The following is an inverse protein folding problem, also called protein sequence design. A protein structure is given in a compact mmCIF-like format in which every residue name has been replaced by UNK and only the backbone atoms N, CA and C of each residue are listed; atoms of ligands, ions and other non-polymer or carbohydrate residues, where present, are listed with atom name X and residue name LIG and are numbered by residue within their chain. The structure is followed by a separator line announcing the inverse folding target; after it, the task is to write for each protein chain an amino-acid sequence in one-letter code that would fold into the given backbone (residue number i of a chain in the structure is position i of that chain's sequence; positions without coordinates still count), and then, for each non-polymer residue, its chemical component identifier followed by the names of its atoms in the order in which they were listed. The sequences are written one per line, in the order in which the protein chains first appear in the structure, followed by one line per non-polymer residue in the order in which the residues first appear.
data_IF_693964039174
#
_entry.id   IF_693964039174
#
_cell.length_a   1.000
_cell.length_b   1.000
_cell.length_c   1.000
_cell.angle_alpha   90.00
_cell.angle_beta   90.00
_cell.angle_gamma   90.00
#
_symmetry.space_group_name_H-M   'P 1'
#
loop_
_entity.id
_entity.type
_entity.pdbx_description
1 polymer ?
#
# COMPACT_ATOMS: atom_id res chain seq x y z
N UNK A 1 21.76 -11.29 -1.46
CA UNK A 1 20.83 -11.40 -0.58
C UNK A 1 19.44 -11.35 -0.27
N UNK A 2 18.49 -11.87 -0.09
CA UNK A 2 17.26 -11.81 0.41
C UNK A 2 16.74 -11.00 1.35
N UNK A 3 16.25 -9.81 1.01
CA UNK A 3 15.48 -9.05 2.00
C UNK A 3 14.49 -10.15 2.72
N UNK A 4 14.82 -10.47 4.16
CA UNK A 4 13.87 -10.83 4.92
C UNK A 4 12.36 -9.59 4.45
N UNK A 5 11.43 -9.91 3.73
CA UNK A 5 9.95 -9.43 3.57
C UNK A 5 9.55 -8.93 5.07
N UNK A 6 9.52 -7.75 5.49
CA UNK A 6 9.06 -7.46 6.70
C UNK A 6 7.36 -7.66 6.83
N UNK A 7 7.18 -8.81 7.45
CA UNK A 7 5.20 -8.99 8.00
C UNK A 7 4.96 -7.48 8.12
N UNK A 8 4.03 -6.94 7.45
CA UNK A 8 2.94 -6.18 8.19
C UNK A 8 2.56 -5.95 9.60
N UNK A 9 1.88 -7.03 9.75
CA UNK A 9 1.87 -7.71 11.42
C UNK A 9 2.80 -9.04 11.82
N UNK A 10 3.04 -8.58 12.99
CA UNK A 10 4.07 -9.39 13.69
C UNK A 10 3.21 -10.47 14.52
N UNK A 11 3.58 -11.98 14.40
CA UNK A 11 2.76 -12.77 14.99
C UNK A 11 2.65 -12.37 16.40
N UNK A 12 3.57 -12.40 17.23
CA UNK A 12 3.65 -11.85 18.61
C UNK A 12 3.51 -11.22 19.14
N UNK A 13 3.16 -10.03 18.52
CA UNK A 13 3.15 -8.56 19.31
C UNK A 13 2.29 -7.55 18.38
N UNK A 14 1.79 -8.22 17.52
CA UNK A 14 0.25 -7.81 17.10
C UNK A 14 -0.83 -8.95 16.98
N UNK A 15 -0.52 -9.77 16.22
CA UNK A 15 -1.83 -10.71 16.17
C UNK A 15 -1.99 -11.65 17.47
N UNK A 16 -1.00 -12.12 18.26
CA UNK A 16 -1.58 -12.84 18.88
C UNK A 16 -2.41 -12.05 20.27
N UNK A 17 -1.72 -11.17 20.58
CA UNK A 17 -1.95 -9.93 21.83
C UNK A 17 -3.45 -9.73 21.61
N UNK A 18 -3.61 -9.18 20.25
CA UNK A 18 -5.11 -8.56 19.48
C UNK A 18 -5.95 -9.91 19.97
N UNK A 19 -5.54 -11.23 19.21
CA UNK A 19 -6.66 -12.46 19.72
C UNK A 19 -7.19 -12.91 21.20
N UNK A 20 -6.25 -12.24 21.99
CA UNK A 20 -6.03 -12.62 23.50
C UNK A 20 -6.23 -14.33 23.49
N UNK A 21 -4.56 -14.58 22.26
CA UNK A 21 -3.47 -15.74 22.71
C UNK A 21 -2.51 -15.16 23.35
N UNK A 22 -2.11 -16.60 24.17
CA UNK A 22 -0.85 -16.19 24.94
C UNK A 22 0.31 -16.14 24.01
N UNK A 23 1.81 -15.26 24.16
CA UNK A 23 2.77 -15.64 23.10
C UNK A 23 3.61 -16.84 23.01
N UNK A 24 3.79 -17.80 24.23
CA UNK A 24 3.60 -18.59 24.12
C UNK A 24 3.35 -19.91 23.54
N UNK A 25 1.75 -19.73 23.45
CA UNK A 25 0.90 -21.03 22.93
C UNK A 25 1.34 -21.18 20.96
N UNK A 26 1.96 -22.06 20.98
CA UNK A 26 2.12 -22.18 19.33
C UNK A 26 1.39 -23.25 19.05
N UNK A 27 -0.02 -23.17 19.23
CA UNK A 27 -1.03 -24.29 18.85
C UNK A 27 -1.64 -23.66 17.37
N UNK A 28 -1.58 -22.32 16.95
CA UNK A 28 -2.48 -21.67 16.27
C UNK A 28 -1.30 -20.76 14.90
N UNK A 29 0.18 -21.05 15.70
CA UNK A 29 0.62 -20.10 14.83
C UNK A 29 0.63 -20.44 13.46
N UNK A 30 0.69 -21.95 12.87
CA UNK A 30 1.07 -22.10 11.02
C UNK A 30 -0.58 -21.77 10.39
N UNK A 31 -1.16 -21.97 11.74
CA UNK A 31 -2.73 -21.08 10.82
C UNK A 31 -3.06 -19.76 10.73
N UNK A 32 -2.13 -19.07 12.06
CA UNK A 32 -2.77 -17.59 11.92
C UNK A 32 -1.38 -16.75 10.68
N UNK A 33 -0.07 -17.57 11.15
CA UNK A 33 0.99 -17.17 9.83
C UNK A 33 0.12 -17.09 8.74
N UNK A 34 -0.33 -18.15 8.31
CA UNK A 34 -1.00 -18.58 6.55
C UNK A 34 -2.37 -17.67 6.72
N UNK A 35 -2.97 -17.24 7.41
CA UNK A 35 -4.09 -16.54 7.42
C UNK A 35 -3.64 -14.24 6.96
N UNK A 36 -2.40 -14.45 7.56
CA UNK A 36 -1.65 -13.07 7.80
C UNK A 36 -1.08 -13.26 6.59
N UNK A 37 -0.65 -13.93 6.07
CA UNK A 37 0.34 -13.93 4.96
C UNK A 37 -0.52 -13.68 3.39
N UNK A 38 -1.57 -14.17 3.68
CA UNK A 38 -2.77 -14.35 2.75
C UNK A 38 -3.62 -12.79 2.83
N UNK A 39 -3.53 -12.63 3.94
CA UNK A 39 -4.17 -10.97 4.05
C UNK A 39 -3.35 -9.44 3.76
N UNK A 40 -1.85 -10.02 3.60
CA UNK A 40 -0.67 -8.99 3.66
C UNK A 40 -0.62 -9.08 1.92
N UNK A 41 -0.88 -10.15 1.21
CA UNK A 41 -0.35 -10.42 -0.19
C UNK A 41 -1.62 -9.68 -0.97
N UNK A 42 -3.05 -10.04 -0.29
CA UNK A 42 -4.24 -9.37 -0.90
C UNK A 42 -3.77 -7.90 -0.53
N UNK A 43 -3.94 -6.98 0.58
CA UNK A 43 -2.96 -5.41 0.54
C UNK A 43 -2.53 -5.20 -0.46
N UNK A 44 -1.36 -5.80 -0.27
CA UNK A 44 -0.18 -5.89 -1.22
C UNK A 44 -1.00 -5.64 -2.82
N UNK A 45 -1.56 -6.69 -3.12
CA UNK A 45 -2.11 -6.66 -4.70
C UNK A 45 -2.75 -5.78 -4.88
N UNK A 46 -3.99 -5.34 -4.13
CA UNK A 46 -4.94 -4.08 -4.43
C UNK A 46 -4.26 -2.85 -4.07
N UNK A 47 -2.99 -2.37 -3.17
CA UNK A 47 -2.66 -0.86 -3.32
C UNK A 47 -1.63 -0.80 -4.09
N UNK A 48 -0.88 -1.96 -4.48
CA UNK A 48 0.18 -1.92 -5.31
C UNK A 48 0.99 -1.21 -4.66
N UNK A 49 1.41 -1.18 -3.40
CA UNK A 49 2.33 -0.53 -2.42
C UNK A 49 2.90 -2.17 -1.25
N UNK A 50 4.07 -1.99 -0.88
CA UNK A 50 4.51 -2.29 -0.20
C UNK A 50 4.59 -1.95 1.39
N UNK A 51 3.88 -0.67 1.39
CA UNK A 51 4.00 0.38 2.85
C UNK A 51 5.33 0.65 3.37
N UNK A 52 6.75 0.39 2.75
CA UNK A 52 7.75 0.69 2.71
C UNK A 52 8.62 1.82 2.48
N UNK A 53 9.61 2.39 3.42
CA UNK A 53 10.20 3.46 2.49
C UNK A 53 11.77 3.13 1.84
N UNK A 54 11.46 3.98 0.50
CA UNK A 54 12.22 3.88 -0.10
C UNK A 54 13.30 4.77 -0.29
N UNK A 55 14.60 5.09 0.47
CA UNK A 55 15.31 5.65 0.52
C UNK A 55 16.54 6.18 -1.21
N UNK A 56 16.69 7.49 -1.45
CA UNK A 56 17.30 7.60 -2.38
C UNK A 56 17.25 6.99 -3.80
N UNK A 57 15.88 7.09 -4.29
CA UNK A 57 15.30 6.83 -5.11
C UNK A 57 15.44 7.86 -6.70
N UNK A 58 16.44 7.77 -7.49
CA UNK A 58 17.07 8.55 -8.19
C UNK A 58 15.96 8.78 -9.25
N UNK A 59 15.02 9.71 -10.41
CA UNK A 59 14.32 9.71 -11.30
C UNK A 59 14.72 11.16 -12.04
N UNK A 60 14.79 10.97 -13.27
CA UNK A 60 15.21 11.93 -14.26
C UNK A 60 13.61 12.27 -14.78
N UNK A 61 13.33 13.44 -14.75
CA UNK A 61 11.83 13.83 -15.05
C UNK A 61 11.85 14.93 -16.54
N UNK A 62 11.38 14.86 -17.57
CA UNK A 62 11.36 16.02 -18.57
C UNK A 62 10.82 17.20 -17.65
N UNK A 63 11.11 18.38 -17.84
CA UNK A 63 10.45 19.63 -16.97
C UNK A 63 9.52 20.25 -18.00
N UNK A 64 8.38 19.92 -18.26
CA UNK A 64 7.48 20.00 -19.07
C UNK A 64 6.61 21.73 -18.80
N UNK A 65 7.40 22.82 -18.92
CA UNK A 65 7.43 24.00 -18.65
C UNK A 65 6.20 23.92 -17.13
N UNK A 66 6.18 23.10 -16.25
CA UNK A 66 5.49 23.13 -15.20
C UNK A 66 5.72 23.91 -13.74
N UNK A 67 5.60 24.23 -12.99
CA UNK A 67 6.35 24.61 -11.77
C UNK A 67 6.55 23.43 -10.74
N UNK A 68 5.44 21.85 -11.22
CA UNK A 68 4.89 21.34 -10.84
C UNK A 68 6.31 20.21 -11.07
N UNK A 69 6.70 19.55 -10.59
CA UNK A 69 7.29 17.98 -10.07
C UNK A 69 6.79 17.16 -9.83
N UNK A 70 6.42 16.13 -10.75
CA UNK A 70 5.74 14.65 -10.43
C UNK A 70 6.45 13.30 -10.79
N UNK A 71 6.62 12.77 -9.80
CA UNK A 71 8.28 11.77 -10.01
C UNK A 71 6.79 10.33 -10.08
N UNK A 72 7.08 9.78 -10.09
CA UNK A 72 6.70 8.06 -10.56
C UNK A 72 6.22 7.49 -9.53
N UNK A 73 6.92 7.85 -8.27
CA UNK A 73 6.73 6.96 -7.03
C UNK A 73 6.21 8.13 -5.57
N UNK A 74 4.91 8.23 -5.11
CA UNK A 74 4.33 8.45 -4.30
C UNK A 74 3.99 7.72 -3.36
N UNK A 75 3.48 8.37 -1.78
CA UNK A 75 4.26 9.45 -1.46
C UNK A 75 5.37 9.69 -1.25
N UNK A 76 5.47 11.10 -2.02
CA UNK A 76 7.12 11.39 -1.65
C UNK A 76 7.04 11.82 0.23
N UNK A 77 8.28 11.52 1.10
CA UNK A 77 8.41 11.84 2.04
C UNK A 77 9.72 13.15 2.21
N UNK A 78 10.75 12.75 1.61
CA UNK A 78 11.68 13.50 1.44
C UNK A 78 12.55 14.08 0.24
N UNK A 79 12.98 15.40 -0.36
CA UNK A 79 13.96 15.28 -1.30
C UNK A 79 14.89 15.63 -0.89
N UNK A 80 16.22 14.91 -1.53
CA UNK A 80 17.44 14.96 -0.96
C UNK A 80 18.36 15.89 -1.77
N UNK A 81 18.31 15.84 -2.95
CA UNK A 81 18.67 16.55 -3.89
C UNK A 81 17.40 16.67 -5.80
N UNK A 82 17.62 17.69 -5.39
CA UNK A 82 16.34 18.45 -6.87
C UNK A 82 18.19 19.31 -7.76
N UNK A 83 18.31 19.05 -8.97
CA UNK A 83 19.02 19.63 -9.79
C UNK A 83 18.36 20.04 -11.27
N UNK A 84 18.73 20.72 -12.12
CA UNK A 84 18.09 20.72 -13.26
C UNK A 84 19.87 19.79 -13.98
N UNK A 85 18.92 19.12 -15.08
CA UNK A 85 20.21 17.83 -15.90
C UNK A 85 20.26 18.50 -17.50
N UNK A 86 21.21 18.14 -18.14
CA UNK A 86 21.68 18.95 -19.14
C UNK A 86 21.91 17.60 -20.13
N UNK A 87 21.20 17.55 -20.96
CA UNK A 87 21.08 16.34 -22.01
C UNK A 87 22.45 16.14 -22.84
N UNK A 88 22.78 17.07 -22.76
CA UNK A 88 24.01 17.41 -23.64
C UNK A 88 25.22 16.86 -23.22
N UNK A 89 25.47 16.96 -22.37
CA UNK A 89 27.03 16.10 -21.75
C UNK A 89 26.89 14.83 -20.51
N UNK A 90 25.63 15.00 -19.82
CA UNK A 90 24.99 13.80 -18.89
C UNK A 90 25.59 14.52 -17.41
N UNK A 91 25.86 16.37 -17.64
CA UNK A 91 26.45 16.49 -16.00
C UNK A 91 25.10 17.14 -15.54
N UNK A 92 25.22 17.38 -14.09
CA UNK A 92 24.26 17.59 -13.43
C UNK A 92 24.31 19.16 -13.62
N UNK A 93 23.32 19.99 -13.80
CA UNK A 93 23.54 21.48 -14.28
C UNK A 93 22.84 22.09 -12.99
N UNK A 94 22.71 23.21 -12.62
CA UNK A 94 22.28 24.22 -11.58
C UNK A 94 21.36 23.16 -10.58
N UNK A 95 21.70 23.35 -8.93
CA UNK A 95 20.83 22.41 -7.95
C UNK A 95 20.34 24.05 -7.39
N UNK A 96 19.04 22.98 -7.45
CA UNK A 96 17.73 23.77 -6.85
C UNK A 96 18.01 23.67 -5.40
N UNK A 97 17.84 24.76 -4.45
CA UNK A 97 17.84 25.23 -3.10
C UNK A 97 16.72 24.64 -2.59
N UNK A 98 16.65 23.85 -1.33
CA UNK A 98 15.24 23.90 -0.76
C UNK A 98 14.10 24.93 -0.42
N UNK A 99 14.93 25.88 -0.50
CA UNK A 99 13.88 27.15 -0.03
C UNK A 99 13.51 27.78 -1.76
N UNK A 100 13.93 26.92 -2.63
CA UNK A 100 13.01 27.14 -3.93
C UNK A 100 12.20 25.81 -4.16
N UNK A 101 11.85 25.32 -3.20
CA UNK A 101 10.59 24.14 -3.94
C UNK A 101 10.14 24.00 -2.72
N UNK A 102 8.49 23.47 -2.47
CA UNK A 102 8.30 22.49 -1.68
C UNK A 102 7.81 21.09 -1.58
N UNK A 103 7.99 20.49 -0.65
CA UNK A 103 7.97 19.06 -1.27
C UNK A 103 5.98 18.73 -0.72
N UNK A 104 5.51 18.05 -1.73
CA UNK A 104 4.22 17.16 -1.04
C UNK A 104 4.26 16.13 -1.55
N UNK A 105 3.51 15.06 -0.38
CA UNK A 105 2.99 13.84 -0.87
C UNK A 105 3.14 13.41 -2.14
N UNK A 106 2.43 14.21 -3.29
CA UNK A 106 2.00 13.91 -4.26
C UNK A 106 3.05 15.10 -5.77
N UNK A 107 3.98 15.74 -5.15
CA UNK A 107 5.12 15.93 -5.98
C UNK A 107 5.79 17.22 -5.15
N UNK A 108 6.40 17.53 -5.83
CA UNK A 108 7.22 19.10 -5.72
C UNK A 108 6.99 20.19 -6.40
N UNK A 109 7.18 20.95 -5.83
CA UNK A 109 6.62 22.39 -6.57
C UNK A 109 7.61 23.70 -6.00
N UNK A 110 8.12 23.86 -7.93
CA UNK A 110 8.80 24.85 -7.68
C UNK A 110 8.59 26.55 -7.23
N UNK A 111 8.87 27.13 -6.61
CA UNK A 111 8.45 28.61 -5.94
C UNK A 111 8.70 29.63 -6.22
N UNK A 112 10.40 29.79 -6.71
CA UNK A 112 10.92 31.01 -7.52
C UNK A 112 11.69 30.77 -8.35
N UNK A 113 11.79 29.49 -8.69
CA UNK A 113 12.74 29.04 -10.11
C UNK A 113 11.32 28.59 -11.12
N UNK A 114 11.40 29.13 -12.60
CA UNK A 114 10.95 28.60 -13.71
C UNK A 114 11.58 27.23 -14.30
N UNK A 115 11.22 26.31 -14.88
CA UNK A 115 11.52 25.24 -15.28
C UNK A 115 12.06 25.90 -16.92
N UNK A 116 13.63 26.28 -17.26
CA UNK A 116 14.12 26.90 -18.82
C UNK A 116 12.98 25.72 -19.69
N UNK A 117 12.82 26.54 -20.72
CA UNK A 117 12.07 26.51 -21.80
C UNK A 117 12.91 25.58 -22.74
N UNK A 118 12.31 24.43 -22.86
CA UNK A 118 12.82 23.20 -24.02
C UNK A 118 13.81 22.90 -23.42
N UNK A 119 13.77 21.37 -23.56
CA UNK A 119 15.33 19.89 -23.39
C UNK A 119 15.56 20.18 -21.83
N UNK A 120 15.15 20.60 -20.35
CA UNK A 120 15.63 20.89 -19.55
C UNK A 120 14.97 19.41 -18.54
N UNK A 121 15.76 18.83 -18.32
CA UNK A 121 15.42 17.52 -17.17
C UNK A 121 15.61 18.11 -16.25
N UNK A 122 14.80 17.18 -15.12
CA UNK A 122 15.21 17.50 -13.89
C UNK A 122 15.71 15.99 -13.66
N UNK A 123 16.77 16.06 -12.88
CA UNK A 123 17.08 14.70 -11.86
C UNK A 123 16.62 15.57 -10.29
N UNK A 124 15.85 14.10 -9.58
CA UNK A 124 15.66 14.33 -8.26
C UNK A 124 15.59 12.99 -7.48
N UNK A 125 16.53 13.09 -6.53
CA UNK A 125 17.06 11.98 -5.68
C UNK A 125 15.66 12.54 -4.60
N UNK A 126 15.23 11.27 -3.90
CA UNK A 126 14.19 11.61 -2.75
C UNK A 126 13.52 9.91 -2.44
N UNK A 127 13.25 10.25 -1.02
CA UNK A 127 12.66 9.08 -0.53
C UNK A 127 10.70 9.14 -1.02
N UNK A 128 10.25 7.92 -1.22
CA UNK A 128 9.12 7.80 -0.89
C UNK A 128 8.61 6.67 -0.23
N UNK A 129 7.08 6.43 -0.12
CA UNK A 129 6.69 5.16 0.44
C UNK A 129 6.12 5.90 2.32
N UNK A 130 5.77 4.73 2.57
CA UNK A 130 5.37 4.53 4.20
C UNK A 130 6.28 4.56 4.86
N UNK A 131 6.79 4.82 6.11
CA UNK A 131 7.27 4.30 7.36
C UNK A 131 6.03 3.70 8.15
N UNK A 132 6.22 2.36 7.57
CA UNK A 132 5.58 1.09 7.73
C UNK A 132 3.85 1.33 7.85
N UNK A 133 3.01 0.38 7.63
CA UNK A 133 1.73 0.06 7.73
C UNK A 133 0.37 1.33 8.83
N UNK A 134 -0.03 2.27 7.89
CA UNK A 134 -0.52 3.12 8.68
C UNK A 134 -1.67 2.61 9.38
N UNK A 135 -2.00 3.23 11.25
CA UNK A 135 -2.77 2.64 11.76
C UNK A 135 -3.81 1.80 11.83
N UNK A 136 -4.70 2.85 10.62
CA UNK A 136 -6.41 2.34 10.37
C UNK A 136 -6.15 1.13 9.60
N UNK A 137 -4.99 0.55 8.76
CA UNK A 137 -4.95 0.18 8.04
C UNK A 137 -4.66 -1.00 8.67
N UNK A 138 -3.68 -1.04 9.50
CA UNK A 138 -3.25 -2.17 10.53
C UNK A 138 -4.24 -2.76 11.46
N UNK A 139 -5.20 -1.80 12.00
CA UNK A 139 -6.51 -2.06 12.44
C UNK A 139 -7.28 -2.93 12.03
N UNK A 140 -7.75 -2.40 10.53
CA UNK A 140 -8.55 -3.19 10.19
C UNK A 140 -8.30 -4.69 9.50
N UNK A 141 -6.84 -4.56 9.55
CA UNK A 141 -6.23 -5.98 8.79
C UNK A 141 -6.18 -6.74 10.04
N UNK A 142 -5.99 -6.18 11.27
CA UNK A 142 -5.76 -7.24 12.45
C UNK A 142 -7.03 -7.91 12.77
N UNK A 143 -8.64 -6.91 12.69
CA UNK A 143 -9.79 -7.41 12.10
C UNK A 143 -10.47 -8.43 10.74
N UNK A 144 -9.65 -8.06 10.21
CA UNK A 144 -9.92 -8.86 8.98
C UNK A 144 -9.01 -10.46 9.07
N UNK A 145 -7.89 -10.55 10.14
CA UNK A 145 -7.42 -11.73 10.31
C UNK A 145 -7.96 -12.40 11.52
N UNK A 146 -8.53 -11.77 12.43
CA UNK A 146 -9.32 -12.25 13.76
C UNK A 146 -11.08 -13.14 12.73
N UNK A 147 -11.62 -12.18 12.13
CA UNK A 147 -12.83 -12.90 11.40
C UNK A 147 -12.48 -14.08 10.76
N UNK A 148 -11.18 -14.29 9.83
CA UNK A 148 -10.90 -15.50 8.97
C UNK A 148 -10.27 -16.99 10.18
N UNK A 149 -9.90 -16.30 11.06
CA UNK A 149 -9.23 -16.97 12.22
C UNK A 149 -10.94 -17.82 12.63
N UNK A 150 -11.75 -17.14 13.20
CA UNK A 150 -12.58 -17.45 13.96
C UNK A 150 -13.74 -18.09 12.83
N UNK A 151 -13.72 -18.19 11.78
CA UNK A 151 -14.55 -18.45 10.16
C UNK A 151 -13.96 -20.09 10.64
N UNK A 152 -12.44 -20.36 10.31
CA UNK A 152 -11.92 -21.39 9.92
C UNK A 152 -11.99 -22.36 11.55
N UNK A 153 -11.70 -21.62 13.20
CA UNK A 153 -11.93 -22.44 14.08
C UNK A 153 -13.42 -22.69 14.23
N UNK A 154 -14.32 -22.13 13.37
CA UNK A 154 -15.95 -22.56 13.16
C UNK A 154 -16.00 -23.99 12.77
N UNK A 155 -15.15 -23.84 11.06
CA UNK A 155 -15.17 -25.03 10.28
C UNK A 155 -15.08 -26.57 11.14
N UNK A 156 -13.82 -26.53 11.83
CA UNK A 156 -12.96 -27.34 12.35
C UNK A 156 -13.93 -28.33 13.47
N UNK A 157 -14.68 -27.20 13.95
CA UNK A 157 -15.84 -27.83 15.50
C UNK A 157 -17.04 -28.10 14.08
N UNK A 158 -17.19 -28.28 13.94
CA UNK A 158 -18.57 -28.67 12.41
C UNK A 158 -18.24 -30.12 11.98
N UNK A 159 -17.38 -30.47 11.40
CA UNK A 159 -17.12 -31.93 10.87
C UNK A 159 -17.03 -32.76 11.88
N UNK A 160 -17.58 -32.86 13.19
CA UNK A 160 -17.66 -33.86 14.15
C UNK A 160 -19.01 -34.44 14.64
N UNK A 161 -20.28 -34.02 13.77
CA UNK A 161 -21.54 -34.39 14.09
C UNK A 161 -22.36 -34.72 13.13
N UNK A 162 -22.80 -36.07 13.30
CA UNK A 162 -23.37 -36.75 11.95
C UNK A 162 -24.96 -36.01 12.58
N UNK A 163 -25.84 -34.93 12.05
CA UNK A 163 -27.01 -34.65 12.07
C UNK A 163 -27.74 -34.44 11.05
N UNK A 164 -28.01 -34.81 10.40
CA UNK A 164 -29.17 -35.29 9.20
C UNK A 164 -30.51 -34.38 9.11
N UNK A 165 -30.19 -32.78 9.44
CA UNK A 165 -31.16 -31.55 9.10
C UNK A 165 -30.87 -31.19 7.96
N UNK A 166 -31.85 -31.14 7.08
CA UNK A 166 -31.74 -30.24 6.22
C UNK A 166 -31.85 -28.78 6.01
N UNK A 167 -30.68 -28.26 6.40
CA UNK A 167 -30.64 -26.74 6.75
C UNK A 167 -30.37 -25.68 5.59
N UNK A 168 -32.15 -25.19 5.77
CA UNK A 168 -32.37 -24.47 4.71
C UNK A 168 -31.33 -22.74 4.27
N UNK A 169 -31.33 -22.99 3.06
CA UNK A 169 -30.29 -21.87 2.35
C UNK A 169 -30.17 -20.57 2.96
N UNK A 170 -31.83 -20.44 3.57
CA UNK A 170 -31.92 -18.76 4.35
C UNK A 170 -31.50 -18.24 5.30
N UNK A 171 -30.44 -19.68 6.31
CA UNK A 171 -29.96 -19.33 7.36
C UNK A 171 -28.72 -18.81 6.93
N UNK A 172 -27.85 -18.83 6.17
CA UNK A 172 -26.65 -18.85 5.80
C UNK A 172 -26.20 -17.26 5.72
N UNK A 173 -27.23 -16.67 5.45
CA UNK A 173 -27.49 -14.67 5.56
C UNK A 173 -27.15 -14.12 6.65
N UNK A 174 -28.09 -14.97 7.82
CA UNK A 174 -28.43 -14.31 8.59
C UNK A 174 -27.24 -14.85 9.95
N UNK A 175 -26.24 -15.85 9.88
CA UNK A 175 -25.42 -15.79 10.67
C UNK A 175 -23.87 -15.36 10.56
N UNK A 176 -23.97 -14.33 9.93
CA UNK A 176 -22.84 -13.53 9.92
C UNK A 176 -23.09 -12.13 11.10
N UNK A 177 -23.66 -12.99 11.99
CA UNK A 177 -23.73 -12.09 13.96
C UNK A 177 -22.34 -11.66 13.70
N UNK A 178 -22.09 -10.83 13.69
CA UNK A 178 -21.30 -9.46 14.36
C UNK A 178 -19.66 -9.75 14.46
N UNK A 179 -19.16 -9.86 12.96
CA UNK A 179 -17.64 -9.32 12.40
C UNK A 179 -18.47 -7.82 11.98
N UNK A 180 -17.47 -7.16 12.52
CA UNK A 180 -17.87 -5.49 12.56
C UNK A 180 -17.04 -5.10 10.83
N UNK A 181 -17.03 -6.24 10.45
CA UNK A 181 -16.32 -6.22 8.91
C UNK A 181 -16.96 -6.46 7.33
N UNK A 182 -18.39 -6.54 7.56
CA UNK A 182 -19.34 -6.54 6.56
C UNK A 182 -19.00 -8.23 5.40
N UNK A 183 -19.38 -7.51 4.58
CA UNK A 183 -19.25 -8.70 3.63
C UNK A 183 -18.12 -8.83 3.07
N UNK A 184 -17.44 -9.72 2.27
CA UNK A 184 -15.94 -9.59 1.64
C UNK A 184 -16.28 -9.33 0.63
N UNK A 185 -15.48 -8.50 -0.05
CA UNK A 185 -14.95 -8.58 -1.90
C UNK A 185 -14.62 -10.05 -2.64
N UNK A 186 -15.49 -10.30 -3.64
CA UNK A 186 -15.28 -11.69 -4.23
C UNK A 186 -14.06 -11.30 -4.93
N UNK A 187 -13.36 -10.38 -5.61
CA UNK A 187 -12.18 -10.22 -6.15
C UNK A 187 -10.83 -9.78 -5.95
N UNK A 188 -11.46 -8.74 -4.43
CA UNK A 188 -10.26 -8.68 -4.27
C UNK A 188 -9.44 -9.81 -2.83
N UNK A 189 -10.77 -10.12 -2.11
CA UNK A 189 -10.37 -11.54 -1.06
C UNK A 189 -10.69 -10.76 0.07
N UNK A 190 -10.66 -9.23 0.77
CA UNK A 190 -10.96 -8.32 1.51
C UNK A 190 -12.22 -8.13 1.75
N UNK A 191 -11.74 -7.80 3.59
CA UNK A 191 -13.58 -7.27 3.79
C UNK A 191 -13.56 -6.12 2.88
N UNK A 192 -14.77 -5.48 2.20
CA UNK A 192 -14.91 -4.03 2.19
C UNK A 192 -15.10 -2.97 2.60
N UNK A 193 -15.22 -3.01 3.93
CA UNK A 193 -14.61 -1.89 4.45
C UNK A 193 -13.14 -1.73 4.49
N UNK A 194 -12.65 -2.77 4.56
CA UNK A 194 -10.87 -3.08 4.41
C UNK A 194 -10.61 -1.84 3.14
N UNK A 195 -11.02 -2.45 1.89
CA UNK A 195 -11.25 -2.16 0.84
C UNK A 195 -11.34 -0.79 0.96
N UNK A 196 -12.45 -0.20 1.03
CA UNK A 196 -12.77 0.90 1.53
C UNK A 196 -11.37 1.78 1.64
N UNK A 197 -11.09 1.45 2.66
CA UNK A 197 -9.83 2.10 3.71
C UNK A 197 -8.39 2.14 2.71
N UNK A 198 -8.27 0.91 2.07
CA UNK A 198 -7.13 0.89 1.38
C UNK A 198 -7.15 2.17 -0.15
N UNK A 199 -8.13 2.15 -0.10
CA UNK A 199 -9.00 2.82 -1.62
C UNK A 199 -7.54 4.24 -2.09
N UNK A 200 -7.26 5.40 -0.27
CA UNK A 200 -6.36 6.26 -0.40
C UNK A 200 -5.05 5.63 -0.66
N UNK A 201 -4.92 4.69 -0.16
CA UNK A 201 -3.06 4.28 -0.42
C UNK A 201 -2.88 3.17 -1.69
N UNK A 202 -3.86 2.99 -2.91
CA UNK A 202 -4.03 2.81 -3.96
C UNK A 202 -3.19 3.46 -5.00
N UNK A 203 -1.67 2.82 -5.47
CA UNK A 203 -0.96 3.23 -6.13
C UNK A 203 -1.64 4.22 -7.36
N UNK A 204 -1.83 5.23 -8.16
CA UNK A 204 -2.55 5.75 -9.52
C UNK A 204 -1.14 5.79 -10.21
N UNK A 205 -1.58 4.29 -10.96
CA UNK A 205 -0.52 4.57 -12.18
C UNK A 205 -1.26 5.80 -13.17
N UNK A 206 -0.24 6.95 -13.26
CA UNK A 206 -0.54 8.02 -14.44
C UNK A 206 -0.27 7.36 -15.57
N UNK A 207 -1.30 7.09 -16.09
CA UNK A 207 -1.56 6.81 -17.67
C UNK A 207 -1.19 7.94 -18.17
N UNK A 208 -0.04 7.70 -18.52
CA UNK A 208 0.65 8.88 -19.96
C UNK A 208 -0.47 8.10 -20.99
N UNK A 209 -1.02 9.21 -20.85
CA UNK A 209 -1.92 8.66 -21.99
C UNK A 209 -0.99 9.37 -23.36
N UNK A 210 -1.27 8.77 -24.30
CA UNK A 210 -0.35 9.29 -25.97
C UNK A 210 -1.38 10.31 -25.91
N UNK A 211 -0.93 11.17 -25.86
CA UNK A 211 -1.29 12.44 -26.84
C UNK A 211 -1.51 12.27 -28.38
N UNK A 212 -2.81 11.94 -28.21
CA UNK A 212 -3.38 11.92 -29.90
C UNK A 212 -2.72 12.99 -30.99
N UNK A 213 -1.77 12.56 -31.56
CA UNK A 213 -1.47 13.47 -32.83
C UNK A 213 -2.27 13.92 -33.67
N UNK A 214 -2.99 15.11 -33.35
CA UNK A 214 -3.32 16.11 -33.88
C UNK A 214 -2.70 16.14 -35.49
N UNK A 215 -3.04 15.43 -36.00
CA UNK A 215 -2.43 15.79 -37.59
C UNK A 215 -3.37 17.47 -38.33
N UNK A 216 -2.63 18.18 -37.85
CA UNK A 216 -2.49 19.16 -39.09
C UNK A 216 -2.15 18.94 -40.58
#
# INVERSE_FOLDING_TARGET
MMGELMAFLDLNTDIKPWLGIDVVNITHDAVLTIINNAMEQAVKNFTETDFELHPGTVEILDANESDIILPHNVPITAVSELAFYTLADGTDGQIIEATDYQVREEGIILQNIHTPFRRSRIRVTYTWGYDGLPDDVKLMLLQAVEAEFRRKARKSVGTGGNSGAARSKKDESDRTGGTALGAWDKKTGLPKELVYKLTPYKRFEFVNSPMATRNL
#
